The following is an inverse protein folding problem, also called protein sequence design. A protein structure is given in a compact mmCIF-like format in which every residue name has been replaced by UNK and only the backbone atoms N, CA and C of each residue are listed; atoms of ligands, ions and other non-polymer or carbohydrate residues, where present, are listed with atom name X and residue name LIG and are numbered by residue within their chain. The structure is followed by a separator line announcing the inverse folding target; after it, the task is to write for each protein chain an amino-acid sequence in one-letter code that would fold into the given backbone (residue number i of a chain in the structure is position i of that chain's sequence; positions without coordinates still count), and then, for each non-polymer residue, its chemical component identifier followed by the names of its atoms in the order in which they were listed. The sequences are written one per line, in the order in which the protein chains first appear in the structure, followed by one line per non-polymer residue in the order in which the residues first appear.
data_IF_385633130300
#
_entry.id   IF_385633130300
#
_cell.length_a   1.000
_cell.length_b   1.000
_cell.length_c   1.000
_cell.angle_alpha   90.00
_cell.angle_beta   90.00
_cell.angle_gamma   90.00
#
_symmetry.space_group_name_H-M   'P 1'
#
loop_
_entity.id
_entity.type
_entity.pdbx_description
1 polymer ?
#
# COMPACT_ATOMS: atom_id res chain seq x y z
N UNK A 1 3.66 -18.65 -5.85
CA UNK A 1 3.34 -18.51 -6.92
C UNK A 1 1.64 -17.47 -6.56
N UNK A 2 2.03 -15.78 -6.55
CA UNK A 2 0.99 -14.83 -6.43
C UNK A 2 -0.39 -14.87 -7.91
N UNK A 3 -1.39 -15.62 -7.44
CA UNK A 3 -2.67 -15.36 -8.46
C UNK A 3 -2.85 -13.52 -8.18
N UNK A 4 -2.63 -13.02 -9.24
CA UNK A 4 -3.38 -11.68 -9.34
C UNK A 4 -4.95 -11.89 -10.19
N UNK A 5 -6.37 -11.79 -9.45
CA UNK A 5 -7.16 -12.11 -10.13
C UNK A 5 -7.34 -11.64 -11.39
N UNK A 6 -7.87 -12.57 -12.39
CA UNK A 6 -8.21 -11.77 -13.30
C UNK A 6 -9.21 -10.93 -13.78
N UNK A 7 -8.30 -9.64 -14.29
CA UNK A 7 -9.33 -8.46 -14.62
C UNK A 7 -10.07 -8.44 -15.37
N UNK A 8 -10.28 -9.29 -16.25
CA UNK A 8 -10.77 -9.43 -17.92
C UNK A 8 -11.65 -10.31 -17.62
N UNK A 9 -11.87 -11.48 -17.18
CA UNK A 9 -12.60 -12.47 -17.52
C UNK A 9 -12.33 -13.60 -16.26
N UNK A 10 -13.44 -14.12 -15.40
CA UNK A 10 -13.31 -14.48 -14.40
C UNK A 10 -12.56 -16.46 -14.63
N UNK A 11 -11.54 -16.59 -14.67
CA UNK A 11 -10.69 -18.36 -15.14
C UNK A 11 -10.79 -18.89 -13.71
N UNK A 12 -10.95 -20.27 -13.85
CA UNK A 12 -11.02 -21.03 -13.08
C UNK A 12 -9.61 -21.31 -12.92
N UNK A 13 -9.60 -21.28 -10.64
CA UNK A 13 -8.22 -21.15 -10.15
C UNK A 13 -7.31 -21.78 -10.46
N UNK A 14 -6.15 -21.92 -10.99
CA UNK A 14 -4.85 -22.40 -11.43
C UNK A 14 -4.58 -22.98 -13.03
N UNK A 15 -5.64 -22.11 -13.77
CA UNK A 15 -5.91 -21.67 -14.99
C UNK A 15 -4.58 -20.50 -15.16
N UNK A 16 -4.42 -20.58 -16.82
CA UNK A 16 -4.03 -18.90 -17.09
C UNK A 16 -4.74 -18.97 -18.98
N UNK A 17 -4.54 -17.59 -18.75
CA UNK A 17 -5.19 -17.47 -19.98
C UNK A 17 -4.28 -16.36 -20.58
N UNK A 18 -3.92 -16.57 -21.79
CA UNK A 18 -3.22 -15.36 -23.02
C UNK A 18 -4.21 -14.20 -23.07
N UNK A 19 -3.96 -13.28 -22.96
CA UNK A 19 -4.89 -11.84 -23.13
C UNK A 19 -5.09 -11.34 -24.73
N UNK A 20 -3.70 -11.07 -25.01
CA UNK A 20 -3.23 -10.84 -26.28
C UNK A 20 -1.70 -10.82 -26.93
N UNK A 21 -1.42 -11.29 -28.21
CA UNK A 21 -0.17 -10.94 -28.26
C UNK A 21 0.40 -9.77 -29.18
N UNK A 22 -0.78 -8.91 -29.22
CA UNK A 22 -0.59 -7.31 -29.54
C UNK A 22 -0.33 -6.36 -28.75
N UNK A 23 -1.19 -6.31 -27.43
CA UNK A 23 -1.08 -5.30 -26.43
C UNK A 23 -0.84 -6.20 -25.14
N UNK A 24 -0.11 -5.18 -24.26
CA UNK A 24 0.13 -5.73 -22.84
C UNK A 24 -0.83 -5.85 -21.99
N UNK A 25 -1.03 -7.03 -20.76
CA UNK A 25 -2.13 -7.28 -20.27
C UNK A 25 -2.78 -6.12 -19.55
N UNK A 26 -3.75 -5.63 -19.34
CA UNK A 26 -4.72 -4.52 -18.91
C UNK A 26 -3.83 -3.47 -17.45
N UNK A 27 -3.25 -4.90 -17.00
CA UNK A 27 -3.00 -4.09 -15.83
C UNK A 27 -1.66 -4.20 -15.63
N UNK A 28 -0.95 -3.92 -16.57
CA UNK A 28 0.50 -4.09 -16.85
C UNK A 28 0.74 -2.39 -17.39
N UNK A 29 1.89 -1.96 -15.99
CA UNK A 29 2.29 -0.37 -16.18
C UNK A 29 3.41 -0.37 -16.61
N UNK A 30 3.95 0.36 -18.38
CA UNK A 30 5.00 -0.17 -18.81
C UNK A 30 6.08 1.25 -18.10
N UNK A 31 5.68 1.67 -17.27
CA UNK A 31 6.61 2.64 -16.44
C UNK A 31 7.29 2.03 -15.37
N UNK A 32 8.49 2.16 -15.07
CA UNK A 32 9.14 1.81 -13.74
C UNK A 32 9.08 3.77 -13.08
N UNK A 33 8.40 3.39 -12.30
CA UNK A 33 7.99 4.88 -11.84
C UNK A 33 9.56 6.01 -11.63
N UNK A 34 9.49 6.78 -12.29
CA UNK A 34 10.61 7.82 -12.53
C UNK A 34 10.25 8.33 -11.02
N UNK A 35 10.95 8.31 -10.22
CA UNK A 35 10.62 9.08 -9.01
C UNK A 35 11.77 10.36 -8.57
N UNK A 36 10.96 11.26 -8.51
CA UNK A 36 12.06 12.56 -8.06
C UNK A 36 12.19 12.34 -6.37
N UNK A 37 12.85 11.18 -6.22
CA UNK A 37 12.87 11.22 -4.45
C UNK A 37 13.52 11.55 -3.42
N UNK A 38 13.80 13.05 -3.88
CA UNK A 38 14.54 14.16 -3.35
C UNK A 38 16.40 13.52 -2.73
N UNK A 39 16.74 13.92 -2.15
CA UNK A 39 18.35 13.49 -1.21
C UNK A 39 17.72 12.23 -0.29
N UNK A 40 17.78 10.36 -0.63
CA UNK A 40 17.11 9.64 0.03
C UNK A 40 17.86 9.48 1.29
N UNK A 41 19.41 10.02 1.10
CA UNK A 41 20.43 9.63 1.76
C UNK A 41 19.67 10.82 3.35
N UNK A 42 19.14 11.96 3.11
CA UNK A 42 18.68 12.64 4.06
C UNK A 42 17.16 12.16 4.60
N UNK A 43 16.51 11.72 3.94
CA UNK A 43 15.08 11.04 4.05
C UNK A 43 15.47 10.13 5.44
N UNK A 44 16.44 9.10 4.73
CA UNK A 44 16.93 8.12 5.93
C UNK A 44 18.02 8.73 7.06
N UNK A 45 18.38 9.77 7.13
CA UNK A 45 18.98 10.19 8.49
C UNK A 45 17.77 10.90 8.62
N UNK A 46 16.79 11.55 8.88
CA UNK A 46 15.84 12.20 9.60
C UNK A 46 15.04 10.84 10.82
N UNK A 47 14.86 10.23 9.91
CA UNK A 47 14.50 8.78 10.61
C UNK A 47 15.63 7.93 11.40
N UNK A 48 16.74 8.45 11.54
CA UNK A 48 17.70 7.76 12.23
C UNK A 48 18.39 6.23 11.25
N UNK A 49 17.89 6.24 10.27
CA UNK A 49 18.20 4.74 9.51
C UNK A 49 17.51 3.95 9.81
N UNK A 50 15.88 4.01 10.41
CA UNK A 50 14.80 3.34 10.92
C UNK A 50 13.85 3.48 10.09
N UNK A 51 13.07 2.41 10.03
CA UNK A 51 11.68 1.84 9.16
C UNK A 51 10.74 3.08 10.31
N UNK A 52 10.17 3.67 9.63
CA UNK A 52 8.97 4.31 10.15
C UNK A 52 7.86 3.75 11.03
N UNK A 53 7.16 2.36 10.24
CA UNK A 53 6.66 1.82 10.74
C UNK A 53 6.90 0.87 11.91
N UNK A 54 7.95 -0.34 11.65
CA UNK A 54 8.31 -0.48 12.96
C UNK A 54 9.89 -0.41 13.62
N UNK A 55 10.75 0.57 13.33
CA UNK A 55 11.44 1.11 14.00
C UNK A 55 12.92 0.56 13.92
N UNK A 56 12.89 -0.91 13.19
CA UNK A 56 13.91 -1.80 12.73
C UNK A 56 14.87 -0.97 11.70
N UNK A 57 16.32 -0.76 12.13
CA UNK A 57 17.29 -0.32 11.75
C UNK A 57 17.99 -0.65 10.36
N UNK A 58 18.73 -0.09 9.33
CA UNK A 58 18.89 -0.50 8.22
C UNK A 58 20.23 -0.91 8.79
N UNK A 59 20.64 -2.46 8.06
CA UNK A 59 21.69 -3.38 8.05
C UNK A 59 21.94 -4.19 9.31
N UNK A 60 20.80 -3.67 10.29
CA UNK A 60 20.78 -4.62 11.49
C UNK A 60 19.80 -5.75 11.30
N UNK A 61 19.90 -6.69 11.82
CA UNK A 61 18.49 -7.83 12.22
C UNK A 61 17.37 -6.99 12.70
N UNK A 62 16.11 -7.54 11.93
CA UNK A 62 15.11 -6.83 11.77
C UNK A 62 14.08 -7.14 13.18
N UNK A 63 13.46 -6.48 13.70
CA UNK A 63 13.26 -6.68 15.29
C UNK A 63 12.36 -8.27 15.22
N UNK A 64 10.92 -7.96 14.41
CA UNK A 64 10.38 -9.16 14.36
C UNK A 64 10.63 -10.29 13.07
N UNK A 65 11.88 -10.43 12.88
CA UNK A 65 12.45 -11.55 11.86
C UNK A 65 14.30 -11.41 12.04
N UNK A 66 14.39 -11.74 13.11
CA UNK A 66 16.05 -11.53 13.18
C UNK A 66 17.13 -12.47 12.83
N UNK A 67 16.70 -13.00 12.17
CA UNK A 67 17.14 -14.13 10.56
C UNK A 67 17.38 -12.86 9.86
N UNK A 68 16.61 -11.86 9.11
CA UNK A 68 16.97 -11.18 8.78
C UNK A 68 17.36 -9.63 8.55
N UNK A 69 18.48 -9.03 7.71
CA UNK A 69 18.75 -7.93 7.77
C UNK A 69 17.41 -7.03 7.07
N UNK A 70 17.70 -5.63 7.85
CA UNK A 70 16.66 -4.77 7.70
C UNK A 70 16.99 -4.13 6.13
N UNK A 71 16.42 -3.90 5.77
CA UNK A 71 16.84 -2.81 4.46
C UNK A 71 15.67 -2.04 3.91
N UNK A 72 16.12 -0.87 4.41
CA UNK A 72 15.15 0.61 3.63
C UNK A 72 14.49 0.57 2.19
N UNK A 73 13.32 0.80 2.12
CA UNK A 73 12.86 0.87 1.06
C UNK A 73 12.31 2.17 0.75
N UNK A 74 12.14 3.12 -0.08
CA UNK A 74 10.93 4.30 -0.40
C UNK A 74 9.56 3.77 -0.26
N UNK A 75 8.94 4.14 0.81
CA UNK A 75 8.08 3.61 0.37
C UNK A 75 6.59 4.80 0.60
N UNK A 76 5.37 4.81 -0.06
CA UNK A 76 4.54 6.03 -0.16
C UNK A 76 4.28 6.23 1.37
N UNK A 77 3.61 7.55 1.53
CA UNK A 77 3.99 8.30 2.45
C UNK A 77 1.63 8.09 2.30
N UNK A 78 1.31 8.31 1.51
CA UNK A 78 0.54 8.26 0.65
C UNK A 78 0.03 7.49 -0.64
N UNK A 79 -0.24 6.55 -0.62
CA UNK A 79 0.03 5.48 -1.96
C UNK A 79 -0.55 6.09 -3.32
N UNK A 80 -2.15 6.75 -3.03
CA UNK A 80 -2.61 7.81 -4.00
C UNK A 80 -2.29 8.82 -4.62
N UNK A 81 -0.72 9.14 -4.42
CA UNK A 81 0.47 10.16 -4.66
C UNK A 81 1.06 9.27 -5.20
N UNK A 82 2.13 10.61 -6.28
CA UNK A 82 3.37 10.17 -7.00
C UNK A 82 4.46 10.02 -5.82
N UNK A 83 5.39 8.83 -6.07
CA UNK A 83 6.42 8.28 -5.10
C UNK A 83 7.39 9.18 -5.28
N UNK A 84 7.81 10.52 -4.80
CA UNK A 84 8.46 12.17 -5.02
C UNK A 84 8.52 12.37 -3.53
N UNK A 85 9.45 13.31 -3.55
CA UNK A 85 9.92 13.93 -1.92
C UNK A 85 8.83 14.68 -1.58
N UNK A 86 8.54 14.77 0.25
CA UNK A 86 7.55 14.81 0.40
C UNK A 86 6.24 13.79 0.61
N UNK A 87 6.47 11.94 0.00
CA UNK A 87 5.58 11.74 -0.30
C UNK A 87 6.23 10.51 0.07
N UNK A 88 7.86 10.26 0.58
CA UNK A 88 8.17 8.92 0.82
C UNK A 88 8.69 9.08 2.57
N UNK A 89 8.41 7.69 2.72
CA UNK A 89 8.72 7.19 4.42
C UNK A 89 9.97 6.46 3.80
N UNK A 90 10.63 6.22 5.00
CA UNK A 90 11.14 5.26 4.99
C UNK A 90 10.61 3.75 5.31
N UNK A 91 10.51 2.49 4.80
CA UNK A 91 10.06 1.46 5.40
C UNK A 91 10.97 0.60 5.18
N UNK A 92 10.97 -1.15 5.71
CA UNK A 92 11.77 -1.82 5.83
C UNK A 92 10.87 -2.84 4.73
N UNK A 93 11.75 -3.73 4.10
CA UNK A 93 10.88 -4.82 3.27
C UNK A 93 9.58 -5.83 3.68
N UNK A 94 9.62 -5.79 5.05
CA UNK A 94 8.75 -6.43 5.68
C UNK A 94 7.30 -5.87 5.97
N UNK A 95 7.59 -4.16 6.11
CA UNK A 95 6.33 -3.57 6.63
C UNK A 95 6.07 -2.79 5.27
N UNK A 96 6.94 -2.58 4.38
CA UNK A 96 6.11 -2.03 3.11
C UNK A 96 5.69 -3.07 1.63
N UNK A 97 5.98 -4.23 1.86
CA UNK A 97 5.33 -5.99 1.40
C UNK A 97 4.19 -5.80 2.16
N UNK A 98 4.27 -6.20 3.61
CA UNK A 98 2.72 -5.83 4.59
C UNK A 98 1.81 -5.15 3.80
N UNK A 99 2.19 -3.62 3.82
CA UNK A 99 1.12 -2.62 3.31
C UNK A 99 0.25 -2.26 2.80
N UNK A 100 1.13 -3.26 1.40
CA UNK A 100 0.32 -3.49 0.01
C UNK A 100 -0.52 -1.89 -0.41
N UNK A 101 -0.12 -0.77 -0.01
CA UNK A 101 -0.65 0.71 -0.61
C UNK A 101 -2.09 0.70 0.19
N UNK A 102 -2.26 -0.20 1.36
CA UNK A 102 -3.64 -0.13 2.00
C UNK A 102 -3.99 1.24 3.17
N UNK A 103 -2.63 1.91 3.40
CA UNK A 103 -3.23 2.92 4.55
C UNK A 103 -2.09 4.03 4.05
N UNK A 104 -2.52 5.37 4.52
CA UNK A 104 -2.43 6.55 4.50
C UNK A 104 -1.29 7.12 6.07
N UNK A 105 -0.11 7.57 5.63
CA UNK A 105 0.95 7.34 6.93
C UNK A 105 1.00 9.23 7.11
N UNK A 106 1.35 9.73 8.43
CA UNK A 106 1.69 10.52 9.02
C UNK A 106 3.39 10.44 8.26
N UNK A 107 4.23 11.79 8.72
CA UNK A 107 5.55 11.80 8.93
C UNK A 107 6.41 11.20 9.61
N UNK A 108 6.02 10.60 10.63
CA UNK A 108 6.45 9.72 11.69
C UNK A 108 6.37 8.47 11.33
N UNK A 109 5.18 7.57 10.46
CA UNK A 109 4.85 6.59 9.69
C UNK A 109 3.67 5.96 10.98
N UNK A 110 3.01 6.77 11.73
CA UNK A 110 1.74 6.46 11.94
C UNK A 110 0.32 6.43 10.94
N UNK A 111 -0.79 5.37 10.92
CA UNK A 111 -1.58 5.17 9.89
C UNK A 111 -2.39 6.20 10.32
N UNK A 112 -3.01 7.01 9.36
CA UNK A 112 -3.75 8.23 10.22
C UNK A 112 -5.02 8.24 8.70
N UNK A 113 -5.02 7.60 7.81
CA UNK A 113 -6.64 7.10 6.85
C UNK A 113 -6.28 5.82 6.39
N UNK A 114 -7.17 5.26 5.94
CA UNK A 114 -7.37 4.00 4.76
C UNK A 114 -7.09 4.60 3.36
N UNK A 115 -6.20 4.30 2.95
CA UNK A 115 -5.80 4.40 1.45
C UNK A 115 -7.01 3.87 0.18
N UNK A 116 -7.27 2.40 0.16
CA UNK A 116 -7.80 1.81 -0.36
C UNK A 116 -9.27 1.15 0.47
N UNK A 117 -10.23 1.74 0.04
CA UNK A 117 -11.49 1.33 0.63
C UNK A 117 -12.13 -0.47 0.80
N UNK A 118 -11.71 -0.88 -0.27
CA UNK A 118 -11.49 -2.43 -0.73
C UNK A 118 -11.29 -3.19 0.19
N UNK A 119 -10.41 -2.63 1.38
CA UNK A 119 -9.70 -3.25 2.80
C UNK A 119 -10.63 -3.61 3.58
N UNK A 120 -11.87 -2.08 3.97
CA UNK A 120 -13.27 -2.58 4.54
C UNK A 120 -13.54 -3.75 4.68
N UNK A 121 -13.73 -4.35 3.57
CA UNK A 121 -14.66 -5.91 3.09
C UNK A 121 -13.15 -6.98 3.97
N UNK A 122 -12.25 -6.94 4.56
CA UNK A 122 -11.79 -7.44 5.98
C UNK A 122 -12.00 -6.96 6.87
N UNK A 123 -12.56 -6.26 7.21
CA UNK A 123 -13.16 -6.00 8.43
C UNK A 123 -14.20 -6.67 8.99
N UNK A 124 -14.36 -7.15 10.63
CA UNK A 124 -15.23 -7.90 11.19
C UNK A 124 -16.78 -7.46 10.98
N UNK A 125 -17.70 -8.35 10.89
CA UNK A 125 -18.79 -7.34 10.83
C UNK A 125 -19.73 -6.44 11.10
N UNK A 126 -19.24 -6.83 12.67
CA UNK A 126 -19.94 -5.72 13.50
C UNK A 126 -19.31 -4.35 13.13
N UNK A 127 -17.46 -3.92 12.95
CA UNK A 127 -16.85 -2.64 12.49
C UNK A 127 -17.53 -2.29 11.39
N UNK A 128 -17.49 -3.08 9.97
CA UNK A 128 -18.08 -2.95 8.92
C UNK A 128 -19.67 -2.26 8.82
N UNK A 129 -20.81 -2.92 10.28
CA UNK A 129 -21.98 -1.64 10.52
C UNK A 129 -21.50 -0.38 11.27
N UNK A 130 -20.78 -0.92 12.16
CA UNK A 130 -20.29 0.36 12.64
C UNK A 130 -19.86 1.78 11.67
N UNK A 131 -19.06 1.11 10.99
CA UNK A 131 -18.55 2.13 9.76
C UNK A 131 -19.34 2.49 8.48
N UNK A 132 -20.46 1.49 8.35
CA UNK A 132 -21.75 1.98 7.42
C UNK A 132 -22.68 2.88 8.29
N UNK A 133 -22.82 2.81 9.35
CA UNK A 133 -23.74 4.02 10.27
C UNK A 133 -23.22 5.08 10.27
N UNK A 134 -21.88 5.56 10.49
CA UNK A 134 -21.11 6.82 10.72
C UNK A 134 -21.24 7.24 9.29
N UNK A 135 -20.92 6.30 7.96
CA UNK A 135 -20.94 6.97 6.36
C UNK A 135 -22.50 7.33 6.20
N UNK A 136 -23.18 6.51 6.84
CA UNK A 136 -25.03 6.50 6.07
C UNK A 136 -25.16 8.34 7.10
N UNK A 137 -24.91 8.16 8.30
CA UNK A 137 -25.39 9.70 8.59
C UNK A 137 -24.38 10.99 7.79
N UNK A 138 -23.27 10.59 8.02
CA UNK A 138 -22.56 11.74 7.23
C UNK A 138 -23.06 12.40 5.71
N UNK A 139 -23.89 11.00 5.15
CA UNK A 139 -24.34 10.92 3.54
C UNK A 139 -25.60 11.47 3.70
N UNK A 140 -26.49 11.71 4.86
CA UNK A 140 -27.66 12.28 4.86
C UNK A 140 -29.09 11.15 4.21
N UNK A 141 -28.24 9.68 4.75
CA UNK A 141 -28.79 8.69 3.88
C UNK A 141 -29.23 8.58 2.14
N UNK A 142 -28.50 9.63 1.67
CA UNK A 142 -28.36 9.35 0.38
C UNK A 142 -28.17 7.93 -0.73
N UNK A 143 -28.81 7.57 -1.42
CA UNK A 143 -28.34 6.24 -2.23
C UNK A 143 -27.32 6.73 -2.95
N UNK A 144 -26.01 5.80 -2.69
CA UNK A 144 -24.75 6.04 -3.10
C UNK A 144 -25.07 5.77 -4.78
N UNK A 145 -25.58 5.21 -4.96
CA UNK A 145 -25.98 5.06 -6.51
C UNK A 145 -27.33 6.00 -7.37
N UNK A 146 -27.57 6.93 -6.60
CA UNK A 146 -28.72 7.62 -7.38
C UNK A 146 -27.83 8.71 -7.93
N UNK A 147 -27.73 9.12 -9.36
CA UNK A 147 -26.85 10.14 -10.11
C UNK A 147 -27.23 11.48 -9.11
#
# INVERSE_FOLDING_TARGET
AGGRDNIVLNIKRGSYQLYSLEQPYPGFKKGHRIAETGDWKKVKEKYNYRCATCGSQEGKPHFHWPGTKTILQKAHMNPNKPLVAGNIIPQCQKCNRGDRNRWVYDDKGRVIKLADANFVRNFDKEVREKTYRILYKEFNGKNPFKK
#
